data_IF_481421874139
#
_entry.id   IF_481421874139
#
_cell.length_a   1.000
_cell.length_b   1.000
_cell.length_c   1.000
_cell.angle_alpha   90.00
_cell.angle_beta   90.00
_cell.angle_gamma   90.00
#
_symmetry.space_group_name_H-M   'P 1'
#
loop_
_entity.id
_entity.type
_entity.pdbx_description
1 polymer ?
#
# COMPACT_ATOMS: atom_id res chain seq x y z
N UNK A 1 46.26 -24.16 -7.44
CA UNK A 1 45.46 -24.76 -7.55
C UNK A 1 43.74 -23.64 -6.47
N UNK A 2 43.21 -23.13 -6.78
CA UNK A 2 42.25 -21.70 -6.12
C UNK A 2 41.19 -22.05 -5.90
N UNK A 3 40.88 -22.00 -4.37
CA UNK A 3 39.90 -22.50 -3.78
C UNK A 3 38.81 -21.55 -4.50
N UNK A 4 37.08 -22.42 -4.36
CA UNK A 4 36.09 -21.02 -4.62
C UNK A 4 35.31 -20.56 -3.38
N UNK A 5 34.98 -19.44 -3.95
CA UNK A 5 34.60 -18.66 -2.85
C UNK A 5 33.06 -18.69 -3.23
N UNK A 6 32.65 -19.29 -1.79
CA UNK A 6 31.13 -19.47 -1.77
C UNK A 6 30.79 -18.23 -1.57
N UNK A 7 29.33 -18.28 -2.74
CA UNK A 7 28.31 -17.11 -2.80
C UNK A 7 27.75 -16.74 -1.84
N UNK A 8 28.07 -15.64 -0.77
CA UNK A 8 26.94 -15.71 0.23
C UNK A 8 26.14 -15.01 -0.41
N UNK A 9 24.70 -15.29 -0.55
CA UNK A 9 23.21 -14.69 -0.40
C UNK A 9 22.79 -13.42 0.04
N UNK A 10 22.65 -12.12 -0.20
CA UNK A 10 22.56 -10.79 0.14
C UNK A 10 21.44 -11.22 0.94
N UNK A 11 21.71 -11.00 2.17
CA UNK A 11 20.77 -10.94 3.50
C UNK A 11 20.63 -9.62 3.18
N UNK A 12 18.86 -9.40 2.81
CA UNK A 12 18.30 -8.21 3.26
C UNK A 12 17.96 -7.51 4.46
N UNK A 13 18.94 -6.84 4.78
CA UNK A 13 18.97 -6.02 5.75
C UNK A 13 18.39 -4.94 5.84
N UNK A 14 17.01 -4.83 5.64
CA UNK A 14 16.13 -4.41 5.87
C UNK A 14 16.02 -3.68 7.50
N UNK A 15 16.07 -2.52 8.35
CA UNK A 15 16.50 -2.78 9.63
C UNK A 15 14.67 -2.82 10.08
N UNK A 16 14.86 -3.92 11.13
CA UNK A 16 13.41 -4.47 12.02
C UNK A 16 13.14 -3.47 12.85
N UNK A 17 12.74 -2.51 12.24
CA UNK A 17 12.08 -1.47 13.30
C UNK A 17 10.96 -2.04 14.25
N UNK A 18 11.71 -1.67 15.53
CA UNK A 18 10.59 -2.05 16.55
C UNK A 18 9.68 -3.02 16.55
N UNK A 19 9.55 -4.59 16.98
CA UNK A 19 8.72 -4.89 17.64
C UNK A 19 9.24 -4.73 18.93
N UNK A 20 8.83 -3.54 19.96
CA UNK A 20 8.07 -3.02 21.08
C UNK A 20 7.01 -1.89 21.41
N UNK A 21 6.26 -1.57 21.19
CA UNK A 21 4.93 -0.96 22.46
C UNK A 21 4.37 0.25 21.69
N UNK A 22 3.99 0.45 20.54
CA UNK A 22 2.55 0.95 20.78
C UNK A 22 1.49 0.35 20.30
N UNK A 23 0.48 0.38 20.74
CA UNK A 23 -1.17 -0.44 20.82
C UNK A 23 -1.72 0.16 19.85
N UNK A 24 -0.94 0.93 18.65
CA UNK A 24 -1.89 1.42 17.52
C UNK A 24 -1.11 0.90 16.58
N UNK A 25 -2.39 0.88 15.60
CA UNK A 25 -2.66 0.24 14.35
C UNK A 25 -2.06 1.12 13.35
N UNK A 26 -1.17 0.22 12.57
CA UNK A 26 -0.16 1.12 11.61
C UNK A 26 -1.03 1.38 10.14
N UNK A 27 -0.57 2.14 9.27
CA UNK A 27 -0.82 2.53 8.11
C UNK A 27 -0.90 1.06 6.96
N UNK A 28 0.28 0.26 7.52
CA UNK A 28 0.57 -0.94 6.54
C UNK A 28 -0.49 -1.98 6.88
N UNK A 29 -0.90 -1.87 8.30
CA UNK A 29 -2.07 -3.20 8.74
C UNK A 29 -3.52 -2.53 7.86
N UNK A 30 -3.64 -1.20 7.70
CA UNK A 30 -4.63 -0.88 6.71
C UNK A 30 -4.57 -1.25 5.39
N UNK A 31 -3.30 -1.12 4.91
CA UNK A 31 -3.22 -1.29 3.68
C UNK A 31 -3.54 -3.10 3.66
N UNK A 32 -2.94 -3.92 4.49
CA UNK A 32 -2.73 -5.05 4.18
C UNK A 32 -4.55 -5.71 4.48
N UNK A 33 -5.07 -4.85 5.20
CA UNK A 33 -6.67 -5.21 4.85
C UNK A 33 -7.48 -5.04 3.54
N UNK A 34 -7.07 -3.74 3.30
CA UNK A 34 -7.63 -3.21 1.93
C UNK A 34 -7.24 -4.40 1.20
N UNK A 35 -6.43 -5.23 0.89
CA UNK A 35 -5.37 -6.10 -0.13
C UNK A 35 -6.83 -7.33 -0.21
N UNK A 36 -6.70 -8.02 1.46
CA UNK A 36 -7.58 -8.69 1.55
C UNK A 36 -8.68 -8.54 0.78
N UNK A 37 -10.03 -7.19 1.38
CA UNK A 37 -10.59 -7.04 0.86
C UNK A 37 -10.91 -6.85 -0.30
N UNK A 38 -10.80 -6.11 -0.94
CA UNK A 38 -10.91 -6.12 -2.36
C UNK A 38 -10.87 -7.50 -3.33
N UNK A 39 -9.82 -8.19 -3.11
CA UNK A 39 -9.70 -9.06 -3.90
C UNK A 39 -10.69 -10.07 -3.40
N UNK A 40 -11.25 -10.47 -1.78
CA UNK A 40 -12.27 -11.25 -1.86
C UNK A 40 -13.66 -10.66 -2.71
N UNK A 41 -13.70 -9.19 -2.80
CA UNK A 41 -15.13 -8.43 -3.50
C UNK A 41 -14.65 -8.35 -4.83
N UNK A 42 -13.53 -8.81 -5.56
CA UNK A 42 -13.55 -9.22 -6.57
C UNK A 42 -13.74 -10.84 -6.79
N UNK A 43 -13.87 -11.39 -5.94
CA UNK A 43 -13.98 -13.24 -6.08
C UNK A 43 -12.69 -13.50 -6.16
N UNK A 44 -11.50 -13.04 -6.19
CA UNK A 44 -10.18 -13.59 -6.69
C UNK A 44 -9.74 -14.05 -5.96
N UNK A 45 -8.94 -15.42 -6.16
CA UNK A 45 -7.99 -16.51 -5.16
C UNK A 45 -6.66 -15.41 -5.04
N UNK A 46 -5.30 -15.92 -4.52
CA UNK A 46 -4.36 -15.39 -3.98
C UNK A 46 -3.65 -15.26 -5.36
N UNK A 47 -3.16 -16.52 -5.97
CA UNK A 47 -3.32 -17.04 -6.98
C UNK A 47 -3.01 -16.02 -8.37
N UNK A 48 -4.48 -15.98 -8.66
CA UNK A 48 -5.07 -15.12 -9.44
C UNK A 48 -4.77 -13.30 -9.45
N UNK A 49 -4.59 -12.96 -8.19
CA UNK A 49 -3.69 -11.50 -7.84
C UNK A 49 -2.47 -11.45 -8.19
N UNK A 50 -1.68 -13.10 -7.85
CA UNK A 50 0.05 -12.61 -8.21
C UNK A 50 0.01 -13.12 -9.95
N UNK A 51 -0.76 -13.59 -10.65
CA UNK A 51 -0.94 -13.58 -12.02
C UNK A 51 -1.14 -12.48 -12.81
N UNK A 52 -2.05 -11.65 -12.09
CA UNK A 52 -2.09 -9.92 -12.40
C UNK A 52 -1.29 -9.19 -12.25
N UNK A 53 -0.39 -9.30 -11.15
CA UNK A 53 0.85 -8.62 -10.68
C UNK A 53 1.69 -9.33 -12.09
N UNK A 54 2.31 -10.41 -12.21
CA UNK A 54 2.88 -10.77 -12.95
C UNK A 54 2.56 -10.04 -14.44
N UNK A 55 1.67 -9.94 -14.76
CA UNK A 55 1.20 -9.62 -16.05
C UNK A 55 2.02 -8.11 -16.37
N UNK A 56 2.21 -7.15 -15.32
CA UNK A 56 2.58 -6.07 -15.38
C UNK A 56 4.48 -5.79 -15.00
N UNK A 57 4.97 -6.97 -13.78
CA UNK A 57 6.28 -6.97 -13.33
C UNK A 57 6.91 -8.07 -14.59
N UNK A 58 6.41 -8.45 -15.27
CA UNK A 58 6.74 -9.80 -15.89
C UNK A 58 7.52 -10.68 -14.82
N UNK A 59 7.11 -10.83 -13.48
CA UNK A 59 7.64 -11.51 -12.68
C UNK A 59 6.48 -12.14 -11.77
N UNK A 60 6.15 -13.20 -11.42
CA UNK A 60 5.36 -13.77 -10.94
C UNK A 60 5.46 -14.47 -9.61
N UNK A 61 4.77 -13.86 -8.38
CA UNK A 61 4.99 -13.83 -7.02
C UNK A 61 4.56 -15.31 -7.00
N UNK A 62 5.32 -16.09 -5.46
CA UNK A 62 4.79 -17.14 -5.37
C UNK A 62 2.98 -16.33 -4.48
N UNK A 63 2.13 -17.48 -4.54
CA UNK A 63 0.91 -17.30 -3.86
C UNK A 63 1.28 -16.83 -1.99
N UNK A 64 2.26 -17.21 -1.66
CA UNK A 64 2.68 -17.02 -0.50
C UNK A 64 2.94 -15.77 0.29
N UNK A 65 3.34 -14.56 -0.78
CA UNK A 65 3.04 -13.66 -1.11
C UNK A 65 2.18 -12.39 -0.79
N UNK A 66 1.51 -13.02 -1.51
CA UNK A 66 0.02 -12.30 -1.63
C UNK A 66 -0.45 -12.73 -0.14
N UNK A 67 -0.56 -13.84 0.21
CA UNK A 67 -1.24 -14.13 1.46
C UNK A 67 -0.16 -13.34 2.68
N UNK A 68 1.31 -13.09 2.69
CA UNK A 68 1.70 -12.07 3.57
C UNK A 68 0.87 -10.84 3.12
N UNK A 69 0.82 -10.11 2.34
CA UNK A 69 0.35 -8.95 1.95
C UNK A 69 -1.05 -8.74 2.71
N UNK A 70 -1.69 -9.52 2.61
CA UNK A 70 -3.22 -9.86 3.34
C UNK A 70 -3.53 -9.90 5.06
N UNK A 71 -1.87 -10.92 5.77
CA UNK A 71 -2.38 -11.38 7.06
C UNK A 71 -1.62 -9.84 7.57
N UNK A 72 -1.14 -8.83 7.30
CA UNK A 72 -0.56 -7.70 8.01
C UNK A 72 -1.18 -7.03 8.75
N UNK A 73 -2.84 -7.52 8.78
CA UNK A 73 -3.51 -6.61 10.09
C UNK A 73 -3.99 -7.60 11.45
N UNK A 74 -3.89 -8.54 11.02
CA UNK A 74 -4.17 -9.71 12.72
C UNK A 74 -2.94 -10.21 12.73
N UNK A 75 -1.95 -10.21 12.49
CA UNK A 75 -0.49 -10.67 12.74
C UNK A 75 0.41 -10.21 13.29
N UNK A 76 1.62 -10.56 14.35
CA UNK A 76 2.57 -9.83 14.88
C UNK A 76 3.40 -8.92 14.48
N UNK A 77 4.03 -9.60 13.34
CA UNK A 77 4.62 -9.20 12.14
C UNK A 77 3.49 -8.23 10.93
N UNK A 78 3.99 -6.99 10.89
CA UNK A 78 3.59 -6.26 10.09
C UNK A 78 4.05 -6.16 8.49
N UNK A 79 3.78 -6.50 7.49
CA UNK A 79 4.35 -6.17 6.47
C UNK A 79 4.02 -4.87 5.67
N UNK A 80 5.68 -4.39 5.17
CA UNK A 80 6.07 -2.97 4.99
C UNK A 80 5.40 -3.06 3.61
N UNK A 81 4.76 -2.07 3.03
CA UNK A 81 4.39 -1.71 1.60
C UNK A 81 4.98 -0.25 0.89
N UNK A 82 6.11 -0.37 0.06
CA UNK A 82 6.03 0.79 -1.04
C UNK A 82 5.41 1.41 -1.57
N UNK A 83 5.64 2.38 -2.09
CA UNK A 83 5.07 3.31 -3.02
C UNK A 83 4.58 2.80 -4.56
N UNK A 84 5.95 2.15 -4.75
CA UNK A 84 5.63 1.16 -6.09
C UNK A 84 4.66 -0.19 -6.18
N UNK A 85 4.36 -0.47 -5.23
CA UNK A 85 3.49 -1.76 -4.52
C UNK A 85 2.28 -1.52 -4.66
N UNK A 86 1.95 0.03 -3.88
CA UNK A 86 0.69 0.29 -3.62
C UNK A 86 -0.36 1.04 -5.20
N UNK A 87 1.29 1.31 -6.22
CA UNK A 87 0.44 2.03 -7.25
C UNK A 87 0.33 0.54 -8.28
N UNK A 88 1.00 -0.48 -8.28
CA UNK A 88 0.58 -1.99 -8.86
C UNK A 88 -0.45 -2.39 -8.70
N UNK A 89 -0.87 -2.26 -7.45
CA UNK A 89 -2.22 -3.32 -6.70
C UNK A 89 -3.53 -2.48 -6.90
N UNK A 90 -3.04 -0.62 -7.06
CA UNK A 90 -4.07 -0.04 -7.56
C UNK A 90 -4.49 -0.21 -9.01
N UNK A 91 -3.60 -0.15 -9.62
CA UNK A 91 -3.63 -0.87 -11.25
C UNK A 91 -4.42 -2.52 -11.29
N UNK A 92 -3.81 -3.18 -10.25
CA UNK A 92 -4.23 -4.46 -10.73
C UNK A 92 -5.40 -4.76 -10.18
N UNK A 93 -6.46 -4.20 -8.99
CA UNK A 93 -7.60 -3.98 -8.46
C UNK A 93 -8.77 -3.06 -9.31
N UNK A 94 -8.00 -2.07 -10.06
CA UNK A 94 -8.98 -0.84 -10.76
C UNK A 94 -9.56 0.13 -10.22
N UNK A 95 -8.77 0.27 -9.03
CA UNK A 95 -9.26 1.21 -8.04
C UNK A 95 -8.14 2.71 -7.69
N UNK A 96 -8.49 3.46 -7.35
CA UNK A 96 -7.77 4.86 -6.89
C UNK A 96 -6.63 4.24 -5.65
N UNK A 97 -5.35 4.54 -5.87
CA UNK A 97 -4.49 4.31 -4.18
C UNK A 97 -5.00 5.11 -3.65
N UNK A 98 -5.92 5.60 -3.16
CA UNK A 98 -6.43 6.15 -1.72
C UNK A 98 -7.52 5.15 -1.60
N UNK A 99 -7.76 3.90 -1.86
CA UNK A 99 -8.59 2.75 -1.55
C UNK A 99 -7.93 2.28 -0.56
N UNK A 100 -6.63 1.57 -0.69
CA UNK A 100 -5.48 1.37 0.03
C UNK A 100 -5.54 1.71 1.86
N UNK A 101 -5.93 2.98 2.21
CA UNK A 101 -5.79 3.92 2.94
C UNK A 101 -7.16 3.80 3.53
N UNK A 102 -7.92 3.61 3.02
CA UNK A 102 -9.35 3.52 3.99
C UNK A 102 -9.29 2.93 5.31
N UNK A 103 -10.17 3.07 6.12
CA UNK A 103 -10.22 2.57 7.51
C UNK A 103 -10.75 1.71 7.61
N UNK A 104 -10.31 0.28 7.85
CA UNK A 104 -11.46 -1.19 8.09
C UNK A 104 -12.17 -0.63 8.97
N UNK A 105 -13.26 -1.21 8.43
CA UNK A 105 -14.72 -1.74 9.57
C UNK A 105 -14.43 -1.94 10.92
N UNK A 106 -15.14 -1.53 11.90
CA UNK A 106 -15.42 -1.92 13.33
C UNK A 106 -13.73 -0.96 13.52
N UNK A 107 -13.25 -0.51 13.57
CA UNK A 107 -11.62 0.11 14.09
C UNK A 107 -12.23 1.36 14.95
N UNK A 108 -13.39 1.83 14.81
CA UNK A 108 -13.78 2.98 16.01
C UNK A 108 -12.76 3.93 15.96
N UNK A 109 -12.35 4.18 17.90
CA UNK A 109 -11.80 5.34 18.14
C UNK A 109 -10.31 4.40 17.96
N UNK A 110 -9.84 3.81 17.74
CA UNK A 110 -8.02 3.05 17.33
C UNK A 110 -7.62 3.84 16.64
N UNK A 111 -6.33 4.42 17.61
CA UNK A 111 -5.23 4.98 17.56
C UNK A 111 -4.15 4.29 16.11
N UNK A 112 -3.85 5.69 15.21
CA UNK A 112 -2.77 5.15 14.61
C UNK A 112 -1.29 5.76 15.37
N UNK A 113 -0.30 4.65 15.06
CA UNK A 113 0.83 4.51 15.54
C UNK A 113 1.36 5.79 15.50
N UNK A 114 2.26 6.27 16.09
CA UNK A 114 3.15 7.49 16.21
C UNK A 114 2.42 8.36 16.26
N UNK A 115 1.00 9.16 15.42
CA UNK A 115 0.58 10.19 15.53
C UNK A 115 -0.63 10.13 16.77
N UNK A 116 -0.94 8.91 17.26
CA UNK A 116 -2.00 8.60 17.96
C UNK A 116 -3.52 9.44 17.69
N UNK A 117 -3.67 9.79 16.67
CA UNK A 117 -4.41 10.01 15.83
C UNK A 117 -5.49 9.01 15.95
N UNK A 118 -6.82 9.39 15.75
CA UNK A 118 -8.18 8.45 15.40
C UNK A 118 -7.89 7.43 13.80
N UNK A 119 -7.89 6.28 13.50
CA UNK A 119 -7.75 5.65 12.29
C UNK A 119 -8.62 6.12 11.67
N UNK A 120 -10.06 6.89 11.96
CA UNK A 120 -10.98 7.33 10.73
C UNK A 120 -10.78 8.49 10.41
N UNK A 121 -9.40 9.37 10.87
CA UNK A 121 -9.30 10.88 10.42
C UNK A 121 -8.31 10.36 9.22
N UNK A 122 -7.62 8.80 8.45
CA UNK A 122 -6.82 8.97 7.76
C UNK A 122 -7.22 8.65 6.37
N UNK A 123 -8.35 9.03 5.94
CA UNK A 123 -8.87 9.52 4.54
C UNK A 123 -8.78 10.54 4.41
N UNK A 124 -8.97 11.58 5.59
CA UNK A 124 -9.11 13.40 5.45
C UNK A 124 -7.34 13.37 5.29
N UNK A 125 -6.78 12.78 5.91
CA UNK A 125 -5.39 12.88 5.65
C UNK A 125 -4.48 12.62 4.07
N UNK A 126 -5.48 11.82 3.57
CA UNK A 126 -5.30 11.84 1.82
C UNK A 126 -6.14 12.27 0.95
N UNK A 127 -7.19 12.82 1.18
CA UNK A 127 -7.75 13.56 0.44
C UNK A 127 -7.63 14.98 0.70
N UNK A 128 -6.84 15.76 1.85
CA UNK A 128 -6.85 17.15 2.25
C UNK A 128 -7.64 17.61 2.74
N UNK A 129 -7.55 18.69 2.93
CA UNK A 129 -8.51 19.89 3.28
C UNK A 129 -8.60 20.75 1.68
N UNK A 130 -8.92 22.01 1.40
CA UNK A 130 -9.06 23.03 0.55
C UNK A 130 -7.68 23.93 0.51
N UNK A 131 -7.54 24.32 1.73
CA UNK A 131 -5.87 24.74 2.23
C UNK A 131 -5.04 23.93 2.01
N UNK A 132 -4.84 22.87 1.87
CA UNK A 132 -3.37 22.17 1.54
C UNK A 132 -3.42 21.95 -0.04
N UNK A 133 -4.28 22.39 -0.63
CA UNK A 133 -4.21 21.92 -2.31
C UNK A 133 -3.26 22.68 -3.01
N UNK A 134 -3.02 24.34 -2.51
CA UNK A 134 -2.15 24.99 -3.03
C UNK A 134 -0.76 24.50 -3.35
N UNK A 135 0.15 23.85 -2.35
CA UNK A 135 1.03 23.31 -2.84
C UNK A 135 1.07 22.23 -4.25
N UNK A 136 -0.38 21.56 -4.38
CA UNK A 136 -0.61 20.75 -4.90
C UNK A 136 -0.61 21.54 -6.36
N UNK A 137 -1.51 22.21 -6.40
CA UNK A 137 -1.58 22.92 -7.45
C UNK A 137 -0.31 23.94 -8.54
N UNK A 138 0.31 24.13 -7.72
CA UNK A 138 1.93 24.76 -7.77
C UNK A 138 2.57 23.65 -9.18
N UNK A 139 2.33 22.41 -8.07
CA UNK A 139 3.29 21.82 -8.57
C UNK A 139 2.75 20.94 -9.84
N UNK A 140 1.12 20.90 -10.22
CA UNK A 140 0.45 20.48 -11.15
C UNK A 140 0.78 21.40 -12.08
N UNK A 141 0.75 22.87 -11.95
CA UNK A 141 1.46 23.76 -12.79
C UNK A 141 2.85 23.17 -13.36
N UNK A 142 3.90 22.87 -12.55
CA UNK A 142 5.45 22.91 -12.88
C UNK A 142 4.82 21.66 -13.93
N UNK A 143 4.22 20.81 -14.25
CA UNK A 143 4.06 19.58 -15.50
C UNK A 143 2.81 19.82 -16.69
N UNK A 144 2.45 21.43 -16.35
CA UNK A 144 1.15 22.32 -17.24
C UNK A 144 -0.16 21.32 -17.20
N UNK A 145 -0.25 20.93 -15.89
CA UNK A 145 -1.66 20.39 -15.99
C UNK A 145 -2.46 21.68 -14.79
N UNK A 146 -2.93 22.49 -15.71
CA UNK A 146 -3.23 23.66 -15.51
C UNK A 146 -4.90 23.45 -14.34
N UNK A 147 -5.78 22.27 -15.06
CA UNK A 147 -7.05 21.99 -14.59
C UNK A 147 -7.42 20.61 -14.90
N UNK A 148 -7.01 19.52 -13.47
CA UNK A 148 -7.16 18.24 -13.60
C UNK A 148 -8.85 17.80 -13.92
N UNK A 149 -9.88 18.45 -13.36
CA UNK A 149 -11.34 18.06 -14.05
C UNK A 149 -11.44 18.46 -15.76
N UNK A 150 -9.98 18.55 -16.43
CA UNK A 150 -10.42 18.67 -17.97
C UNK A 150 -9.51 17.68 -18.59
N UNK A 151 -8.66 17.27 -17.95
CA UNK A 151 -7.36 16.78 -17.87
C UNK A 151 -8.38 14.92 -17.72
N UNK A 152 -9.27 14.59 -17.25
CA UNK A 152 -10.02 13.60 -17.04
C UNK A 152 -10.68 12.88 -18.48
N UNK A 153 -11.01 14.03 -18.86
CA UNK A 153 -11.35 14.14 -20.74
C UNK A 153 -10.51 13.24 -21.79
N UNK A 154 -9.56 13.39 -21.27
CA UNK A 154 -7.92 12.59 -22.03
C UNK A 154 -7.58 11.46 -21.63
N UNK A 155 -8.30 10.98 -20.30
CA UNK A 155 -7.60 9.88 -19.44
C UNK A 155 -8.54 8.72 -19.36
N UNK A 156 -9.71 8.93 -20.02
CA UNK A 156 -10.86 8.02 -20.45
C UNK A 156 -10.89 7.38 -21.62
#
# INVERSE_FOLDING_TARGET
MVRPRKKVAAVDESPAVGADGADGLDVNAVVSYNVRAIRERRGWTQQEVAERLARLTNHLLPQASISAMERGFDGDRRRRFDAHELYLLATVFDVPIVYFFLPPPDTGLKELADTRRPISELYAALLGHEWQLEPVDDRLGDINIQNPDASDKVLA
#
